data_IF_442552658297
#
_entry.id   IF_442552658297
#
_cell.length_a   1.000
_cell.length_b   1.000
_cell.length_c   1.000
_cell.angle_alpha   90.00
_cell.angle_beta   90.00
_cell.angle_gamma   90.00
#
_symmetry.space_group_name_H-M   'P 1'
#
loop_
_entity.id
_entity.type
_entity.pdbx_description
1 polymer ?
#
# COMPACT_ATOMS: atom_id res chain seq x y z
N UNK A 1 7.38 -22.34 -41.42
CA UNK A 1 6.62 -21.40 -40.86
C UNK A 1 5.76 -21.87 -39.47
N UNK A 2 4.88 -23.53 -39.71
CA UNK A 2 4.00 -23.56 -39.06
C UNK A 2 4.85 -24.19 -37.45
N UNK A 3 6.17 -24.50 -37.02
CA UNK A 3 6.99 -24.59 -36.40
C UNK A 3 6.70 -23.07 -35.32
N UNK A 4 7.26 -22.17 -36.31
CA UNK A 4 7.48 -20.61 -35.68
C UNK A 4 6.72 -20.19 -34.99
N UNK A 5 5.06 -20.24 -35.67
CA UNK A 5 3.52 -19.72 -35.53
C UNK A 5 3.34 -20.24 -34.25
N UNK A 6 3.61 -21.53 -34.02
CA UNK A 6 3.54 -22.97 -32.12
C UNK A 6 4.60 -22.31 -31.10
N UNK A 7 5.54 -21.22 -31.48
CA UNK A 7 6.19 -21.25 -30.44
C UNK A 7 5.97 -19.72 -30.31
N UNK A 8 5.40 -19.01 -31.16
CA UNK A 8 4.81 -17.22 -31.18
C UNK A 8 3.60 -16.81 -30.04
N UNK A 9 2.62 -18.49 -30.55
CA UNK A 9 1.58 -18.72 -29.84
C UNK A 9 1.84 -18.91 -27.97
N UNK A 10 2.64 -20.14 -27.96
CA UNK A 10 3.16 -20.26 -26.79
C UNK A 10 3.62 -19.10 -25.91
N UNK A 11 4.76 -18.55 -26.27
CA UNK A 11 4.88 -17.04 -25.42
C UNK A 11 4.08 -16.60 -25.68
N UNK A 12 3.01 -16.07 -26.23
CA UNK A 12 1.78 -14.98 -26.11
C UNK A 12 1.27 -15.79 -24.96
N UNK A 13 0.77 -16.96 -24.89
CA UNK A 13 0.09 -17.59 -23.75
C UNK A 13 0.65 -17.75 -22.42
N UNK A 14 2.14 -17.78 -22.71
CA UNK A 14 2.81 -17.49 -21.48
C UNK A 14 2.97 -16.10 -20.59
N UNK A 15 2.95 -15.28 -21.75
CA UNK A 15 2.93 -13.81 -21.29
C UNK A 15 1.71 -13.32 -20.46
N UNK A 16 0.60 -13.33 -20.97
CA UNK A 16 -1.01 -13.53 -20.55
C UNK A 16 -1.39 -14.21 -18.99
N UNK A 17 -0.25 -15.16 -18.60
CA UNK A 17 -0.30 -15.80 -17.37
C UNK A 17 0.27 -15.23 -16.33
N UNK A 18 1.25 -14.63 -15.88
CA UNK A 18 2.01 -14.42 -15.28
C UNK A 18 0.92 -13.94 -14.14
N UNK A 19 1.45 -14.18 -13.21
CA UNK A 19 0.92 -13.60 -11.35
C UNK A 19 1.23 -12.34 -11.32
N UNK A 20 -0.06 -11.27 -11.28
CA UNK A 20 0.14 -10.37 -10.66
C UNK A 20 0.82 -10.19 -9.63
N UNK A 21 1.99 -9.41 -9.12
CA UNK A 21 2.39 -9.56 -7.62
C UNK A 21 2.00 -8.15 -7.21
N UNK A 22 0.78 -8.82 -5.93
CA UNK A 22 -0.02 -7.74 -5.42
C UNK A 22 0.74 -7.10 -4.33
N UNK A 23 0.87 -5.96 -4.80
CA UNK A 23 1.66 -4.70 -3.59
C UNK A 23 0.74 -4.36 -2.41
N UNK A 24 1.03 -4.50 -1.20
CA UNK A 24 0.31 -4.28 -0.23
C UNK A 24 -0.40 -2.25 -0.46
N UNK A 25 -0.95 -1.73 -0.30
CA UNK A 25 -1.32 -0.24 -0.38
C UNK A 25 -1.10 0.23 0.83
N UNK A 26 -0.07 1.31 0.97
CA UNK A 26 0.24 1.86 1.57
C UNK A 26 -0.46 3.11 2.13
N UNK A 27 -0.86 3.07 3.15
CA UNK A 27 -2.27 4.10 3.90
C UNK A 27 -1.08 4.94 4.77
N UNK A 28 -1.08 6.60 4.97
CA UNK A 28 -0.49 7.46 5.42
C UNK A 28 -0.89 7.82 6.73
N UNK A 29 -1.16 8.05 7.90
CA UNK A 29 -1.53 8.75 9.03
C UNK A 29 -0.37 9.64 9.91
N UNK A 30 -0.76 11.17 10.12
CA UNK A 30 0.02 11.63 11.10
C UNK A 30 -0.53 12.12 12.57
N UNK A 31 0.52 11.91 13.46
CA UNK A 31 -0.01 12.62 14.69
C UNK A 31 0.54 13.98 14.68
N UNK A 32 -0.37 14.80 15.35
CA UNK A 32 -0.42 16.62 14.93
C UNK A 32 -0.08 17.04 16.51
N UNK A 33 -0.10 18.50 16.64
CA UNK A 33 -0.19 18.90 17.98
C UNK A 33 -1.49 19.38 17.42
N UNK A 34 -1.90 19.87 18.70
CA UNK A 34 -3.54 20.40 18.49
C UNK A 34 -4.02 20.83 20.06
N UNK A 35 -3.15 22.35 20.87
CA UNK A 35 -3.35 22.40 21.69
C UNK A 35 -4.72 22.81 22.33
N UNK A 36 -4.92 22.62 23.57
CA UNK A 36 -4.49 21.83 24.89
C UNK A 36 -4.59 20.45 24.80
N UNK A 37 -5.43 20.12 24.09
CA UNK A 37 -5.51 18.37 23.77
C UNK A 37 -3.96 17.79 23.24
N UNK A 38 -4.19 16.31 23.24
CA UNK A 38 -2.95 15.57 23.47
C UNK A 38 -3.57 14.17 22.08
N UNK A 39 -2.90 13.76 21.81
CA UNK A 39 -3.34 12.41 20.24
C UNK A 39 -4.17 12.56 19.64
N UNK A 40 -4.17 13.89 19.13
CA UNK A 40 -4.31 14.24 17.57
C UNK A 40 -4.04 13.67 16.34
N UNK A 41 -4.56 13.01 15.61
CA UNK A 41 -4.66 12.21 14.58
C UNK A 41 -5.09 12.94 12.99
N UNK A 42 -4.40 12.51 12.15
CA UNK A 42 -4.94 12.61 10.51
C UNK A 42 -4.71 12.02 9.58
N UNK A 43 -5.69 11.28 8.62
CA UNK A 43 -7.36 11.62 8.93
C UNK A 43 -7.47 10.97 10.48
N UNK A 44 -8.97 11.22 10.76
CA UNK A 44 -9.38 10.80 12.00
C UNK A 44 -10.93 10.48 11.61
N UNK A 45 -11.22 9.57 11.26
CA UNK A 45 -11.17 8.32 10.78
C UNK A 45 -10.52 8.25 9.14
N UNK A 46 -9.31 6.93 9.69
CA UNK A 46 -8.92 6.91 8.62
C UNK A 46 -9.70 5.38 7.91
N UNK A 47 -9.26 5.04 6.88
CA UNK A 47 -10.11 3.83 5.79
C UNK A 47 -9.59 3.12 5.55
N UNK A 48 -8.60 1.87 5.61
CA UNK A 48 -8.02 1.01 4.40
C UNK A 48 -9.10 -0.19 4.43
N UNK A 49 -7.95 -0.97 3.36
CA UNK A 49 -8.02 -2.31 2.83
C UNK A 49 -7.85 -3.78 4.35
N UNK A 50 -8.16 -4.61 4.32
CA UNK A 50 -7.35 -5.83 4.93
C UNK A 50 -6.48 -6.29 3.99
N UNK A 51 -5.24 -6.19 4.48
CA UNK A 51 -3.96 -6.28 3.70
C UNK A 51 -3.09 -5.29 3.56
N UNK A 52 -3.02 -3.56 3.69
CA UNK A 52 -2.91 -2.60 4.09
C UNK A 52 -2.02 -2.67 4.76
N UNK A 53 -1.01 -1.42 4.42
CA UNK A 53 -0.27 -1.33 5.76
C UNK A 53 -0.01 0.36 6.30
N UNK A 54 -0.05 0.73 7.35
CA UNK A 54 -0.31 1.94 7.66
C UNK A 54 1.19 2.40 8.22
N UNK A 55 1.82 3.57 7.50
CA UNK A 55 2.47 4.13 8.02
C UNK A 55 1.87 5.52 8.95
N UNK A 56 2.81 5.69 10.06
CA UNK A 56 2.67 6.71 10.89
C UNK A 56 3.97 8.07 11.33
N UNK A 57 3.46 9.00 10.63
CA UNK A 57 4.23 9.87 10.87
C UNK A 57 4.01 10.89 12.10
N UNK A 58 5.20 11.02 13.33
CA UNK A 58 5.04 12.32 14.36
C UNK A 58 5.63 13.72 13.61
N UNK A 59 4.33 14.75 13.18
CA UNK A 59 4.52 16.18 13.12
C UNK A 59 4.34 16.91 14.43
N UNK A 60 4.44 16.42 15.56
CA UNK A 60 4.22 16.74 16.83
C UNK A 60 5.59 16.58 17.51
N UNK A 61 5.36 17.72 18.49
CA UNK A 61 6.64 17.92 19.41
C UNK A 61 6.87 17.27 20.64
N UNK A 62 5.57 16.16 20.89
CA UNK A 62 6.06 15.57 21.62
C UNK A 62 6.04 13.80 21.12
N UNK A 63 6.90 12.58 21.91
CA UNK A 63 6.99 11.27 21.57
C UNK A 63 5.89 10.68 21.36
N UNK A 64 5.11 9.84 20.40
CA UNK A 64 3.97 9.11 20.80
C UNK A 64 4.55 7.44 19.95
N UNK A 65 3.48 6.36 20.46
CA UNK A 65 3.80 4.94 20.01
C UNK A 65 2.44 4.50 19.17
N UNK A 66 2.49 3.81 18.45
CA UNK A 66 1.39 2.59 17.87
C UNK A 66 1.33 1.68 18.31
N UNK A 67 -0.10 1.09 19.38
CA UNK A 67 -0.07 -0.28 19.75
C UNK A 67 -1.98 -0.97 18.68
#
# INVERSE_FOLDING_TARGET
>A
MRRLLGISMVLVAALLAAPAIASAANSSARIIDCPPASGCFSPNPITIKVGDSVTWTNNGSVSHTST
#
